data_IF_106427159803
#
_entry.id   IF_106427159803
#
_cell.length_a   1.000
_cell.length_b   1.000
_cell.length_c   1.000
_cell.angle_alpha   90.00
_cell.angle_beta   90.00
_cell.angle_gamma   90.00
#
_symmetry.space_group_name_H-M   'P 1'
#
loop_
_entity.id
_entity.type
_entity.pdbx_description
1 polymer ?
#
# COMPACT_ATOMS: atom_id res chain seq x y z
N UNK A 1 -7.85 -7.29 26.86
CA UNK A 1 -6.93 -6.30 26.30
C UNK A 1 -5.68 -6.72 25.91
N UNK A 2 -5.59 -8.06 26.03
CA UNK A 2 -3.80 -8.91 25.11
C UNK A 2 -3.47 -8.59 23.69
N UNK A 3 -4.83 -8.03 23.25
CA UNK A 3 -4.17 -7.65 21.53
C UNK A 3 -4.13 -6.65 21.03
N UNK A 4 -4.01 -5.77 22.19
CA UNK A 4 -4.02 -4.00 21.37
C UNK A 4 -2.55 -3.60 21.62
N UNK A 5 -1.62 -4.25 22.19
CA UNK A 5 -0.13 -4.26 22.09
C UNK A 5 0.35 -4.30 20.73
N UNK A 6 -0.02 -5.68 20.42
CA UNK A 6 0.24 -6.60 19.36
C UNK A 6 -0.21 -6.17 17.86
N UNK A 7 -1.69 -5.21 17.80
CA UNK A 7 -2.02 -4.19 16.81
C UNK A 7 -1.22 -3.46 16.64
N UNK A 8 -0.88 -2.87 17.96
CA UNK A 8 -0.13 -1.47 17.77
C UNK A 8 1.23 -1.35 17.20
N UNK A 9 1.97 -2.73 17.60
CA UNK A 9 2.97 -2.91 16.61
C UNK A 9 2.96 -3.69 14.94
N UNK A 10 2.41 -4.15 14.95
CA UNK A 10 1.49 -4.56 13.94
C UNK A 10 1.37 -3.35 12.67
N UNK A 11 0.92 -2.47 13.10
CA UNK A 11 0.43 -1.15 12.48
C UNK A 11 1.78 -0.32 12.22
N UNK A 12 2.66 -0.16 13.26
CA UNK A 12 4.05 0.51 13.29
C UNK A 12 5.16 -0.34 12.28
N UNK A 13 4.94 -1.61 12.61
CA UNK A 13 5.69 -2.46 11.43
C UNK A 13 5.47 -2.29 9.52
N UNK A 14 3.80 -1.96 9.52
CA UNK A 14 3.40 -1.60 8.64
C UNK A 14 3.83 -0.49 8.17
N UNK A 15 3.48 0.07 8.78
CA UNK A 15 4.33 2.20 8.72
C UNK A 15 5.42 2.16 8.57
N UNK A 16 6.50 0.99 8.73
CA UNK A 16 7.88 1.09 8.42
C UNK A 16 8.32 0.53 7.03
N UNK A 17 7.38 -0.49 6.68
CA UNK A 17 7.82 -1.41 5.19
C UNK A 17 7.26 0.03 4.31
N UNK A 18 5.95 0.76 4.67
CA UNK A 18 5.53 1.98 3.75
C UNK A 18 6.99 2.79 3.42
N UNK A 19 7.33 3.18 4.41
CA UNK A 19 8.42 4.35 4.81
C UNK A 19 9.52 3.64 4.01
N UNK A 20 10.17 2.33 4.28
CA UNK A 20 11.40 2.23 3.61
C UNK A 20 11.10 1.75 1.58
N UNK A 21 9.61 1.68 1.59
CA UNK A 21 9.14 1.49 0.30
C UNK A 21 8.83 2.74 -0.01
N UNK A 22 8.32 3.76 0.07
CA UNK A 22 8.80 5.19 -0.63
C UNK A 22 9.77 5.82 -0.41
N UNK A 23 10.57 5.85 0.41
CA UNK A 23 12.34 6.60 0.19
C UNK A 23 13.00 5.80 -0.68
N UNK A 24 13.06 4.21 -0.70
CA UNK A 24 13.43 3.69 -1.56
C UNK A 24 13.65 3.93 -3.26
N UNK A 25 11.59 4.02 -3.17
CA UNK A 25 11.23 4.44 -4.46
C UNK A 25 11.35 5.85 -5.02
N UNK A 26 11.81 6.92 -4.08
CA UNK A 26 11.65 8.28 -4.41
C UNK A 26 13.22 8.40 -4.74
N UNK A 27 14.14 8.02 -4.20
CA UNK A 27 15.68 8.18 -4.48
C UNK A 27 15.88 7.74 -6.48
N UNK A 28 14.65 6.44 -6.85
CA UNK A 28 15.11 5.62 -7.90
C UNK A 28 13.86 6.38 -8.88
N UNK A 29 13.06 6.93 -8.49
CA UNK A 29 11.32 6.92 -9.17
C UNK A 29 12.14 7.95 -10.75
N UNK A 30 12.52 8.97 -10.73
CA UNK A 30 13.15 9.62 -11.38
C UNK A 30 13.41 8.88 -13.17
N UNK A 31 14.32 7.52 -12.63
CA UNK A 31 15.15 6.82 -13.76
C UNK A 31 14.19 5.59 -13.83
N UNK A 32 13.24 5.55 -13.49
CA UNK A 32 11.98 4.55 -13.47
C UNK A 32 11.18 4.87 -14.46
N UNK A 33 9.97 5.93 -13.81
CA UNK A 33 9.08 6.35 -14.03
C UNK A 33 9.06 7.87 -14.57
N UNK A 34 10.34 8.23 -15.12
CA UNK A 34 10.18 9.92 -15.50
C UNK A 34 10.81 10.09 -16.78
N UNK A 35 10.25 11.11 -17.02
CA UNK A 35 9.83 11.41 -18.77
C UNK A 35 11.34 11.15 -19.37
N UNK A 36 12.36 10.58 -18.70
CA UNK A 36 13.55 9.96 -19.04
C UNK A 36 14.00 8.37 -19.02
N UNK A 37 12.93 7.74 -18.08
CA UNK A 37 12.90 6.50 -17.12
C UNK A 37 12.80 5.45 -18.45
N UNK A 38 12.97 4.19 -17.81
CA UNK A 38 12.81 3.15 -18.67
C UNK A 38 11.08 2.82 -18.72
N UNK A 39 10.45 3.84 -17.87
CA UNK A 39 8.79 3.20 -18.15
C UNK A 39 8.22 4.73 -17.95
N UNK A 40 8.16 5.84 -19.06
CA UNK A 40 7.95 7.03 -18.75
C UNK A 40 6.17 6.65 -18.44
N UNK A 41 6.05 7.38 -17.53
CA UNK A 41 4.14 7.34 -17.02
C UNK A 41 3.21 8.08 -17.76
N UNK A 42 3.62 9.18 -18.65
CA UNK A 42 3.14 10.02 -19.49
C UNK A 42 2.85 9.40 -21.11
N UNK A 43 4.24 8.31 -20.88
CA UNK A 43 3.62 6.93 -22.01
C UNK A 43 2.70 6.37 -21.85
N UNK A 44 2.78 5.74 -20.65
CA UNK A 44 1.85 4.55 -20.09
C UNK A 44 -0.23 5.41 -20.57
N UNK A 45 -0.24 6.10 -19.36
CA UNK A 45 -1.21 7.18 -19.90
C UNK A 45 -1.45 7.17 -21.31
N UNK A 46 -0.87 7.63 -22.19
CA UNK A 46 -1.19 7.88 -23.56
C UNK A 46 -1.82 6.83 -24.57
N UNK A 47 -0.90 5.83 -23.88
CA UNK A 47 -1.21 4.48 -24.86
C UNK A 47 -2.23 3.57 -23.95
N UNK A 48 -2.84 3.93 -22.58
CA UNK A 48 -3.99 3.21 -22.43
C UNK A 48 -5.41 4.09 -22.99
N UNK A 49 -5.09 5.49 -22.82
CA UNK A 49 -6.43 6.39 -23.58
C UNK A 49 -6.19 5.84 -25.08
N UNK A 50 -5.09 5.74 -25.59
CA UNK A 50 -5.44 5.62 -27.40
C UNK A 50 -5.92 3.84 -27.24
N UNK A 51 -6.01 2.50 -26.18
CA UNK A 51 -6.72 1.65 -26.49
C UNK A 51 -7.85 1.64 -26.14
N UNK A 52 -8.70 2.30 -25.18
CA UNK A 52 -9.59 2.57 -24.34
C UNK A 52 -10.52 3.85 -24.77
N UNK A 53 -9.95 4.81 -25.68
CA UNK A 53 -11.27 5.90 -25.79
C UNK A 53 -10.33 6.90 -24.97
N UNK A 54 -10.44 8.29 -25.15
CA UNK A 54 -10.32 9.47 -24.45
C UNK A 54 -11.46 10.01 -23.49
N UNK A 55 -13.05 9.54 -24.29
CA UNK A 55 -14.12 9.82 -23.67
C UNK A 55 -14.33 8.60 -22.72
N UNK A 56 -13.94 7.70 -22.43
CA UNK A 56 -14.24 6.40 -22.00
C UNK A 56 -13.50 6.70 -19.95
N UNK A 57 -15.01 6.33 -19.37
CA UNK A 57 -14.83 6.49 -17.92
C UNK A 57 -14.29 5.10 -17.37
N UNK A 58 -14.22 4.22 -17.91
CA UNK A 58 -13.88 2.88 -17.29
C UNK A 58 -12.04 2.71 -17.25
N UNK A 59 -11.36 3.46 -17.63
CA UNK A 59 -10.45 3.85 -17.94
C UNK A 59 -9.30 4.06 -16.43
N UNK A 60 -10.57 4.69 -15.87
CA UNK A 60 -10.43 4.97 -14.58
C UNK A 60 -10.62 3.91 -13.65
N UNK A 61 -11.55 2.83 -13.79
CA UNK A 61 -11.48 1.69 -13.38
C UNK A 61 -10.58 0.82 -13.22
N UNK A 62 -10.03 0.56 -14.17
CA UNK A 62 -9.34 -0.45 -15.15
C UNK A 62 -7.66 0.09 -14.88
N UNK A 63 -7.52 1.27 -14.67
CA UNK A 63 -5.84 1.68 -14.26
C UNK A 63 -6.10 2.70 -12.79
N UNK A 64 -7.00 2.33 -12.10
CA UNK A 64 -7.19 3.42 -10.73
C UNK A 64 -5.34 4.26 -10.47
N UNK A 65 -5.06 5.45 -11.35
CA UNK A 65 -3.93 6.27 -10.83
C UNK A 65 -3.99 7.87 -10.06
N UNK A 66 -3.66 8.42 -9.40
CA UNK A 66 -3.60 9.76 -9.30
C UNK A 66 -2.92 10.56 -10.45
N UNK A 67 -1.75 9.81 -11.15
CA UNK A 67 -1.16 10.34 -12.49
C UNK A 67 -2.48 10.71 -13.51
N UNK A 68 -3.49 10.38 -13.59
CA UNK A 68 -4.85 10.86 -14.29
C UNK A 68 -4.64 12.20 -14.21
N UNK A 69 -4.54 12.80 -13.05
CA UNK A 69 -4.69 14.26 -12.97
C UNK A 69 -3.38 15.44 -13.15
N UNK A 70 -2.48 14.72 -12.75
CA UNK A 70 -0.79 14.97 -13.29
C UNK A 70 0.32 14.08 -13.38
N UNK A 71 0.34 14.07 -14.70
CA UNK A 71 2.06 13.16 -14.91
C UNK A 71 2.89 14.18 -15.02
N UNK A 72 3.45 14.94 -14.36
CA UNK A 72 4.86 15.74 -14.44
C UNK A 72 5.67 15.18 -13.51
N UNK A 73 6.82 14.75 -13.68
CA UNK A 73 8.06 14.60 -13.22
C UNK A 73 8.20 14.38 -11.44
N UNK A 74 8.03 15.93 -11.30
CA UNK A 74 7.86 16.43 -10.06
C UNK A 74 6.32 16.11 -9.37
N UNK A 75 5.30 15.58 -9.57
CA UNK A 75 4.49 15.15 -9.20
C UNK A 75 4.87 13.54 -8.90
N UNK A 76 5.10 12.84 -9.49
CA UNK A 76 5.70 11.55 -9.02
C UNK A 76 6.64 11.82 -8.18
N UNK A 77 7.89 12.82 -8.00
CA UNK A 77 8.29 12.87 -7.35
C UNK A 77 8.05 13.11 -5.76
N UNK A 78 7.06 13.95 -5.92
CA UNK A 78 6.18 14.93 -5.11
C UNK A 78 5.12 13.31 -4.27
N UNK A 79 4.70 12.68 -4.77
CA UNK A 79 3.29 11.35 -4.53
C UNK A 79 4.66 10.33 -3.50
N UNK A 80 5.56 10.16 -3.87
CA UNK A 80 6.62 9.36 -3.23
C UNK A 80 7.58 9.90 -2.28
N UNK A 81 7.38 11.16 -2.30
CA UNK A 81 7.92 12.35 -0.82
C UNK A 81 7.10 11.90 0.05
N UNK A 82 5.60 12.52 -0.52
CA UNK A 82 4.10 12.63 0.98
C UNK A 82 4.01 11.36 1.24
N UNK A 83 4.10 10.05 0.64
CA UNK A 83 4.11 8.65 1.00
C UNK A 83 4.99 8.42 1.76
N UNK A 84 6.53 9.00 1.67
CA UNK A 84 7.66 8.79 2.87
C UNK A 84 7.16 9.81 4.30
N UNK A 85 6.43 10.86 3.60
CA UNK A 85 6.33 11.55 4.96
C UNK A 85 4.86 10.90 6.06
N UNK A 86 3.80 10.58 5.30
CA UNK A 86 2.55 10.02 5.57
C UNK A 86 2.73 8.28 6.83
N UNK A 87 3.78 7.65 5.46
CA UNK A 87 4.11 6.81 6.46
C UNK A 87 5.03 6.46 7.67
N UNK A 88 6.14 7.63 7.79
CA UNK A 88 6.80 8.18 8.82
C UNK A 88 5.67 8.69 10.04
N UNK A 89 4.88 9.33 9.47
CA UNK A 89 4.39 9.87 11.11
C UNK A 89 3.31 8.22 11.38
N UNK A 90 2.99 6.98 10.33
CA UNK A 90 2.21 5.96 10.96
C UNK A 90 3.32 5.14 12.06
N UNK A 91 4.79 4.91 11.29
CA UNK A 91 5.79 4.86 12.63
C UNK A 91 5.98 5.06 13.78
N UNK A 92 5.30 6.67 13.93
CA UNK A 92 5.75 6.90 15.37
C UNK A 92 4.00 7.08 16.09
N UNK A 93 3.32 6.62 15.64
CA UNK A 93 1.83 6.44 15.76
C UNK A 93 1.37 7.77 16.49
N UNK A 94 1.58 9.03 16.49
CA UNK A 94 1.36 10.24 16.52
C UNK A 94 0.21 10.67 16.35
N UNK A 95 -0.59 9.79 15.41
CA UNK A 95 -2.47 10.12 15.21
C UNK A 95 -3.37 9.53 16.21
N UNK A 96 -4.26 10.35 16.28
CA UNK A 96 -5.33 9.57 17.02
C UNK A 96 -5.90 8.51 15.98
N UNK A 97 -6.78 7.62 16.69
CA UNK A 97 -7.20 5.98 15.60
C UNK A 97 -7.98 6.84 14.07
N UNK A 98 -8.75 7.67 13.82
CA UNK A 98 -9.29 8.10 12.82
C UNK A 98 -8.51 8.28 11.70
N UNK A 99 -7.69 8.94 11.94
CA UNK A 99 -6.40 9.89 11.07
C UNK A 99 -5.42 8.62 10.88
N UNK A 100 -5.31 7.56 11.65
CA UNK A 100 -4.53 6.44 11.22
C UNK A 100 -4.73 5.84 10.03
N UNK A 101 -6.45 5.60 10.16
CA UNK A 101 -6.85 4.94 8.92
C UNK A 101 -6.77 5.58 7.89
N UNK A 102 -7.16 6.92 7.96
CA UNK A 102 -7.56 8.08 6.74
C UNK A 102 -5.57 7.61 5.84
N UNK A 103 -4.55 7.79 6.69
CA UNK A 103 -3.51 7.90 6.41
C UNK A 103 -2.83 6.43 5.96
N UNK A 104 -3.29 4.94 6.27
CA UNK A 104 -3.53 4.21 5.27
C UNK A 104 -4.02 3.91 4.22
N UNK A 105 -5.27 4.99 4.36
CA UNK A 105 -5.80 4.95 3.35
C UNK A 105 -4.91 5.52 2.26
N UNK A 106 -4.28 6.44 2.26
CA UNK A 106 -3.46 7.84 1.49
C UNK A 106 -2.46 6.94 0.95
N UNK A 107 -1.68 6.29 2.42
CA UNK A 107 -0.49 5.36 1.74
C UNK A 107 -0.85 4.13 0.49
N UNK A 108 -1.77 3.53 0.70
CA UNK A 108 -2.87 2.89 0.00
C UNK A 108 -3.02 3.06 -1.30
N UNK A 109 -3.42 4.07 -1.42
CA UNK A 109 -4.07 5.08 -2.70
C UNK A 109 -2.42 5.02 -3.53
N UNK A 110 -1.68 5.87 -2.88
CA UNK A 110 -0.42 6.67 -3.54
C UNK A 110 0.20 5.26 -3.92
N UNK A 111 0.71 4.47 -3.22
CA UNK A 111 1.50 3.08 -3.59
C UNK A 111 0.79 2.73 -4.89
N UNK A 112 -1.08 2.42 -4.78
CA UNK A 112 -1.64 1.64 -5.85
C UNK A 112 -0.89 2.33 -7.11
N UNK A 113 -1.28 3.78 -6.84
CA UNK A 113 -1.32 4.27 -8.57
C UNK A 113 0.39 4.51 -9.06
N UNK A 114 0.87 4.06 -7.97
CA UNK A 114 2.49 3.67 -8.30
C UNK A 114 2.78 2.38 -9.28
N UNK A 115 2.17 1.08 -8.44
CA UNK A 115 2.28 0.07 -9.12
C UNK A 115 1.68 -0.01 -10.28
N UNK A 116 0.29 0.43 -10.44
CA UNK A 116 -0.76 1.00 -11.66
C UNK A 116 0.23 1.16 -13.25
N UNK A 117 1.11 2.37 -12.49
CA UNK A 117 1.55 3.10 -13.59
C UNK A 117 2.99 2.53 -14.27
N UNK A 118 3.65 2.10 -13.06
CA UNK A 118 4.96 1.17 -12.92
C UNK A 118 4.93 -0.14 -13.77
N UNK A 119 3.64 -0.87 -13.81
CA UNK A 119 3.27 -1.89 -14.79
C UNK A 119 4.39 -2.56 -14.16
N UNK A 120 5.32 -3.85 -15.47
CA UNK A 120 6.17 -4.70 -14.66
C UNK A 120 7.27 -4.76 -13.46
N UNK A 121 7.19 -3.10 -13.95
CA UNK A 121 8.90 -2.96 -12.98
C UNK A 121 8.07 -2.69 -11.14
N UNK A 122 6.73 -2.74 -10.87
CA UNK A 122 6.29 -3.38 -9.57
C UNK A 122 5.43 -4.38 -9.61
N UNK A 123 5.65 -5.49 -10.57
CA UNK A 123 4.63 -6.81 -10.36
C UNK A 123 5.35 -7.31 -9.28
N UNK A 124 6.06 -7.10 -8.12
CA UNK A 124 6.27 -7.80 -7.14
C UNK A 124 5.49 -8.30 -6.21
N UNK A 125 5.41 -9.75 -5.61
CA UNK A 125 4.71 -10.18 -5.07
C UNK A 125 4.31 -9.42 -3.61
N UNK A 126 5.75 -8.83 -3.15
CA UNK A 126 5.40 -7.85 -2.18
C UNK A 126 5.30 -6.76 -2.03
N UNK A 127 4.90 -6.09 -3.10
CA UNK A 127 4.27 -4.82 -2.73
C UNK A 127 2.58 -5.05 -3.17
N UNK A 128 2.15 -6.29 -3.36
CA UNK A 128 0.85 -6.32 -3.61
C UNK A 128 0.33 -6.81 -2.08
N UNK A 129 1.44 -7.63 -1.53
CA UNK A 129 1.21 -8.28 0.05
C UNK A 129 0.90 -7.11 0.93
N UNK A 130 1.78 -5.89 0.91
CA UNK A 130 2.28 -4.91 1.49
C UNK A 130 0.90 -4.37 1.16
N UNK A 131 -0.05 -4.12 -0.08
CA UNK A 131 -1.34 -3.18 0.04
C UNK A 131 -2.50 -4.31 0.55
N UNK A 132 -2.26 -5.60 0.01
CA UNK A 132 -3.16 -6.24 1.09
C UNK A 132 -3.67 -6.64 2.64
N UNK A 133 -2.12 -6.41 2.51
CA UNK A 133 -2.33 -6.19 4.14
C UNK A 133 -2.90 -5.08 5.07
N UNK A 134 -2.54 -3.85 4.44
CA UNK A 134 -2.82 -2.47 4.95
C UNK A 134 -4.63 -2.40 4.59
N UNK A 135 -5.09 -3.09 3.62
CA UNK A 135 -6.78 -3.37 3.36
C UNK A 135 -7.11 -3.95 4.53
N UNK A 136 -6.63 -5.01 5.07
CA UNK A 136 -7.02 -5.34 6.15
C UNK A 136 -7.31 -4.92 7.82
N UNK A 137 -5.78 -3.71 7.55
CA UNK A 137 -5.41 -3.18 8.40
C UNK A 137 -5.97 -1.96 8.88
N UNK A 138 -6.98 -1.53 8.11
CA UNK A 138 -7.87 -0.90 7.65
C UNK A 138 -9.50 -0.94 8.37
N UNK A 139 -9.53 -2.61 8.20
CA UNK A 139 -10.71 -3.45 9.17
C UNK A 139 -10.53 -3.53 10.53
N UNK A 140 -9.16 -3.52 10.82
CA UNK A 140 -8.88 -3.92 12.56
C UNK A 140 -9.43 -2.66 13.26
N UNK A 141 -9.63 -2.89 14.46
CA UNK A 141 -10.00 -2.14 15.57
C UNK A 141 -9.12 -0.86 16.07
N UNK A 142 -10.35 0.48 16.17
CA UNK A 142 -8.73 1.42 16.37
C UNK A 142 -7.44 0.90 17.53
N UNK A 143 -6.70 1.81 16.87
CA UNK A 143 -5.81 1.59 17.39
C UNK A 143 -5.23 2.70 18.40
N UNK A 144 -5.40 2.89 20.11
CA UNK A 144 -5.05 4.26 21.28
C UNK A 144 -3.83 4.21 20.68
N UNK A 145 -3.93 6.04 20.11
CA UNK A 145 -1.89 6.15 20.25
C UNK A 145 -1.45 5.70 21.67
N UNK A 146 0.01 5.25 21.60
CA UNK A 146 0.63 4.86 22.62
C UNK A 146 1.40 6.36 23.23
N UNK A 147 1.05 7.27 22.70
CA UNK A 147 2.27 8.69 23.01
C UNK A 147 1.01 9.08 23.83
N UNK A 148 -0.12 9.85 24.11
CA UNK A 148 -1.24 10.19 24.62
C UNK A 148 -1.51 9.55 25.84
N UNK A 149 -0.76 9.64 26.79
CA UNK A 149 -0.84 9.51 28.32
C UNK A 149 -2.28 10.60 28.67
N UNK A 150 -3.08 10.54 29.01
CA UNK A 150 -3.96 11.58 29.79
C UNK A 150 -4.74 12.49 28.84
N UNK A 151 -6.06 11.73 28.74
CA UNK A 151 -6.93 12.75 27.78
C UNK A 151 -8.11 11.41 28.51
N UNK A 152 -9.04 11.67 28.86
CA UNK A 152 -10.19 11.26 29.19
C UNK A 152 -10.83 11.42 28.75
N UNK A 153 -11.15 10.82 27.57
CA UNK A 153 -12.34 10.46 26.52
C UNK A 153 -13.28 9.02 26.85
N UNK A 154 -13.89 9.14 27.76
CA UNK A 154 -15.63 8.09 28.07
C UNK A 154 -16.77 8.86 27.20
N UNK A 155 -16.56 8.61 26.42
CA UNK A 155 -17.53 8.63 24.93
C UNK A 155 -17.99 7.41 24.90
N UNK A 156 -18.75 6.38 24.78
CA UNK A 156 -19.10 4.92 24.54
C UNK A 156 -19.33 4.85 23.08
N UNK A 157 -18.65 4.95 22.60
CA UNK A 157 -18.23 4.23 20.96
C UNK A 157 -17.22 3.59 20.74
N UNK A 158 -16.22 2.85 21.56
CA UNK A 158 -15.56 1.90 21.56
C UNK A 158 -16.64 0.91 20.75
N UNK A 159 -17.03 0.40 19.77
CA UNK A 159 -17.46 -0.30 19.13
C UNK A 159 -16.55 -1.66 19.47
N UNK A 160 -16.64 -2.35 20.45
CA UNK A 160 -15.73 -3.57 20.73
C UNK A 160 -15.66 -4.58 19.40
N UNK A 161 -14.44 -5.03 18.76
CA UNK A 161 -14.93 -5.72 17.84
C UNK A 161 -15.44 -6.63 18.49
N UNK A 162 -16.64 -7.01 18.04
CA UNK A 162 -17.00 -8.44 18.10
C UNK A 162 -15.75 -9.62 17.85
N UNK A 163 -15.87 -10.81 18.56
CA UNK A 163 -14.84 -11.70 18.57
C UNK A 163 -14.92 -12.12 17.18
N UNK A 164 -16.05 -11.98 16.80
CA UNK A 164 -15.91 -12.75 14.79
C UNK A 164 -15.04 -12.17 14.09
N UNK A 165 -15.47 -10.53 13.85
CA UNK A 165 -14.64 -10.02 13.38
C UNK A 165 -12.99 -9.93 13.64
N UNK A 166 -12.79 -10.39 14.65
CA UNK A 166 -11.23 -10.43 15.05
C UNK A 166 -10.67 -11.70 14.70
N UNK A 167 -11.52 -12.64 14.32
CA UNK A 167 -11.18 -13.75 13.72
C UNK A 167 -11.36 -13.91 12.76
N UNK A 168 -12.28 -13.46 11.87
CA UNK A 168 -12.29 -12.94 10.48
C UNK A 168 -10.92 -12.28 9.88
N UNK A 169 -10.36 -11.22 10.30
CA UNK A 169 -9.19 -10.34 10.21
C UNK A 169 -8.04 -11.28 10.12
N UNK A 170 -8.05 -12.25 11.58
CA UNK A 170 -6.91 -12.94 11.51
C UNK A 170 -6.88 -14.09 10.57
N UNK A 171 -7.71 -15.12 10.32
CA UNK A 171 -8.19 -15.75 8.85
C UNK A 171 -7.41 -15.22 7.71
N UNK A 172 -8.29 -14.14 7.56
CA UNK A 172 -7.80 -13.09 6.13
C UNK A 172 -6.37 -13.10 6.02
N UNK A 173 -5.51 -12.51 7.20
CA UNK A 173 -4.13 -12.26 7.29
C UNK A 173 -3.25 -14.20 6.58
N UNK A 174 -3.70 -14.95 7.37
CA UNK A 174 -3.32 -15.82 7.63
C UNK A 174 -3.19 -16.88 6.32
N UNK A 175 -4.24 -16.34 5.94
CA UNK A 175 -5.00 -17.16 4.26
C UNK A 175 -4.40 -16.17 3.00
N UNK A 176 -4.37 -15.06 2.97
CA UNK A 176 -3.24 -14.17 2.44
C UNK A 176 -1.90 -14.44 2.09
N UNK A 177 -1.29 -14.41 3.53
CA UNK A 177 -0.28 -15.06 3.67
C UNK A 177 0.62 -16.73 3.00
N UNK A 178 -0.63 -17.19 3.54
CA UNK A 178 -0.21 -18.65 2.91
C UNK A 178 -0.90 -18.36 1.13
N UNK A 179 -1.42 -18.15 0.97
CA UNK A 179 -1.75 -18.18 -0.77
C UNK A 179 -0.66 -17.25 -1.62
N UNK A 180 0.11 -15.96 -1.00
CA UNK A 180 1.00 -15.48 -1.32
C UNK A 180 2.39 -16.42 -1.44
N UNK A 181 2.46 -16.82 0.16
CA UNK A 181 4.36 -18.16 -0.49
C UNK A 181 3.76 -19.06 -1.39
N UNK A 182 2.53 -19.71 -2.01
CA UNK A 182 1.92 -20.39 -2.71
C UNK A 182 2.54 -19.91 -3.81
N UNK A 183 2.09 -18.74 -4.45
CA UNK A 183 2.97 -18.21 -5.72
C UNK A 183 4.00 -17.89 -6.11
N UNK A 184 5.00 -17.39 -4.61
CA UNK A 184 6.08 -17.26 -4.80
C UNK A 184 6.85 -18.73 -5.04
N UNK A 185 6.44 -19.63 -4.24
CA UNK A 185 7.15 -21.06 -4.40
C UNK A 185 6.93 -21.41 -5.86
N UNK A 186 5.44 -21.07 -6.70
CA UNK A 186 5.48 -21.43 -7.73
C UNK A 186 6.10 -20.68 -8.87
N UNK A 187 6.40 -19.68 -8.51
CA UNK A 187 7.43 -18.63 -9.42
C UNK A 187 8.72 -19.37 -9.43
N UNK A 188 9.41 -19.40 -8.50
CA UNK A 188 10.70 -20.09 -7.89
C UNK A 188 10.71 -21.59 -8.39
N UNK A 189 9.81 -21.97 -8.45
CA UNK A 189 9.50 -23.76 -9.10
C UNK A 189 9.82 -23.53 -10.80
N UNK A 190 9.26 -22.52 -11.45
CA UNK A 190 8.84 -22.31 -12.70
C UNK A 190 10.40 -21.75 -13.10
N UNK A 191 11.06 -20.71 -12.73
CA UNK A 191 12.03 -20.17 -12.47
C UNK A 191 13.21 -21.57 -12.54
N UNK A 192 13.44 -22.58 -11.37
CA UNK A 192 14.34 -23.65 -11.59
C UNK A 192 13.75 -24.55 -12.52
N UNK A 193 12.66 -25.16 -13.16
CA UNK A 193 12.54 -25.51 -14.47
C UNK A 193 13.35 -25.01 -15.42
N UNK A 194 12.77 -23.66 -15.63
CA UNK A 194 13.48 -22.93 -17.05
C UNK A 194 15.22 -23.05 -17.06
N UNK A 195 16.19 -23.21 -15.91
CA UNK A 195 17.08 -22.89 -15.65
C UNK A 195 17.54 -24.70 -15.77
N UNK A 196 16.08 -25.46 -15.96
CA UNK A 196 17.16 -27.06 -16.59
C UNK A 196 16.43 -27.27 -17.72
N UNK A 197 16.32 -26.50 -18.68
CA UNK A 197 15.67 -26.88 -20.01
C UNK A 197 17.54 -25.94 -20.80
N UNK A 198 17.78 -25.36 -20.08
CA UNK A 198 18.87 -24.78 -20.58
C UNK A 198 19.85 -25.48 -20.47
#
# INVERSE_FOLDING_TARGET
MKYRLTLGIFARCLGLLYFVSFTHLAFQVDGLLGSKGISPVKLFLRRTENVMGKDNVAKYFYYPSVFWIDAEDRSIVGACVMGSIASFLLCFGIYGESLTRINFFFCYVLKLSLCVVGGDLFAFPWDYLLMEATLLAMLLPPLKPLLIKNGCCDYGLCMEPTSTTHRLTHFALIFLCVSRTLYVVDAIFLLLLSVQIF
#
